data_IF_836064960861
#
_entry.id   IF_836064960861
#
_cell.length_a   1.000
_cell.length_b   1.000
_cell.length_c   1.000
_cell.angle_alpha   90.00
_cell.angle_beta   90.00
_cell.angle_gamma   90.00
#
_symmetry.space_group_name_H-M   'P 1'
#
loop_
_entity.id
_entity.type
_entity.pdbx_description
1 polymer ?
#
# COMPACT_ATOMS: atom_id res chain seq x y z
N UNK A 1 -25.48 10.52 -6.51
CA UNK A 1 -23.81 9.82 -6.11
C UNK A 1 -23.03 10.29 -7.34
N UNK A 2 -21.61 10.53 -6.91
CA UNK A 2 -20.76 11.11 -8.18
C UNK A 2 -20.01 9.46 -8.10
N UNK A 3 -19.92 10.01 -10.00
CA UNK A 3 -19.15 8.79 -10.85
C UNK A 3 -18.17 8.26 -9.70
N UNK A 4 -17.17 9.06 -8.82
CA UNK A 4 -16.05 8.16 -7.90
C UNK A 4 -16.59 7.64 -7.07
N UNK A 5 -17.57 7.39 -6.65
CA UNK A 5 -18.03 6.82 -5.26
C UNK A 5 -18.35 5.35 -5.83
N UNK A 6 -19.12 5.26 -7.07
CA UNK A 6 -18.88 3.89 -7.50
C UNK A 6 -18.40 3.56 -8.18
N UNK A 7 -17.47 3.77 -8.63
CA UNK A 7 -16.11 3.15 -9.20
C UNK A 7 -15.49 2.79 -7.95
N UNK A 8 -15.17 3.40 -7.03
CA UNK A 8 -14.68 3.32 -5.53
C UNK A 8 -15.46 1.68 -5.06
N UNK A 9 -16.81 1.99 -4.71
CA UNK A 9 -16.95 0.62 -4.59
C UNK A 9 -17.44 -0.59 -5.37
N UNK A 10 -17.45 -0.47 -6.73
CA UNK A 10 -17.19 -1.75 -7.85
C UNK A 10 -15.78 -2.26 -7.59
N UNK A 11 -14.69 -1.48 -7.41
CA UNK A 11 -13.14 -2.10 -7.19
C UNK A 11 -12.71 -2.64 -5.43
N UNK A 12 -13.93 -2.06 -4.51
CA UNK A 12 -14.04 -2.95 -3.19
C UNK A 12 -14.41 -4.04 -3.46
N UNK A 13 -15.81 -3.97 -4.08
CA UNK A 13 -15.97 -5.52 -4.32
C UNK A 13 -15.49 -6.70 -5.52
N UNK A 14 -14.26 -6.02 -6.29
CA UNK A 14 -13.12 -6.82 -6.76
C UNK A 14 -12.45 -7.37 -6.24
N UNK A 15 -12.22 -6.35 -5.42
CA UNK A 15 -11.12 -7.02 -4.29
C UNK A 15 -11.43 -7.49 -3.29
N UNK A 16 -12.95 -7.85 -3.15
CA UNK A 16 -13.15 -8.73 -1.96
C UNK A 16 -13.51 -9.82 -2.49
N UNK A 17 -14.24 -10.06 -3.52
CA UNK A 17 -14.26 -11.21 -4.66
C UNK A 17 -12.65 -12.21 -4.91
N UNK A 18 -12.34 -11.48 -5.27
CA UNK A 18 -11.02 -12.05 -5.81
C UNK A 18 -9.77 -12.18 -4.71
N UNK A 19 -10.14 -12.50 -3.59
CA UNK A 19 -9.24 -12.13 -2.27
C UNK A 19 -9.49 -13.78 -2.10
N UNK A 20 -8.01 -14.17 -2.40
CA UNK A 20 -7.80 -15.62 -2.44
C UNK A 20 -8.35 -16.65 -3.12
N UNK A 21 -8.96 -16.11 -3.60
CA UNK A 21 -10.29 -17.01 -4.65
C UNK A 21 -9.57 -16.96 -6.11
N UNK A 22 -8.63 -17.84 -6.77
CA UNK A 22 -7.89 -17.78 -8.23
C UNK A 22 -8.83 -17.90 -9.14
N UNK A 23 -9.99 -18.55 -8.81
CA UNK A 23 -10.93 -19.06 -9.97
C UNK A 23 -11.80 -17.33 -10.19
N UNK A 24 -11.98 -16.59 -8.83
CA UNK A 24 -12.49 -15.68 -9.38
C UNK A 24 -11.56 -14.23 -10.19
N UNK A 25 -10.27 -15.02 -9.36
CA UNK A 25 -8.95 -13.76 -9.78
C UNK A 25 -9.03 -13.95 -11.49
N UNK A 26 -8.66 -15.17 -11.87
CA UNK A 26 -8.67 -15.79 -13.07
C UNK A 26 -9.86 -14.88 -13.95
N UNK A 27 -11.13 -15.48 -13.57
CA UNK A 27 -12.21 -14.76 -14.57
C UNK A 27 -12.30 -13.19 -14.62
N UNK A 28 -12.09 -12.01 -13.65
CA UNK A 28 -11.46 -11.00 -13.61
C UNK A 28 -10.86 -10.58 -14.52
N UNK A 29 -9.58 -11.27 -14.49
CA UNK A 29 -8.50 -10.68 -15.33
C UNK A 29 -8.83 -11.14 -16.93
N UNK A 30 -9.82 -12.61 -17.02
CA UNK A 30 -9.69 -12.80 -18.11
C UNK A 30 -11.00 -11.69 -18.87
N UNK A 31 -11.91 -10.93 -18.17
CA UNK A 31 -13.14 -9.88 -18.44
C UNK A 31 -12.62 -8.90 -19.11
N UNK A 32 -13.65 -9.41 -20.58
CA UNK A 32 -13.05 -7.88 -21.50
C UNK A 32 -14.28 -6.94 -22.16
N UNK A 33 -13.82 -5.99 -21.69
CA UNK A 33 -15.37 -5.12 -22.28
C UNK A 33 -15.69 -5.24 -23.42
N UNK A 34 -16.66 -5.57 -23.70
CA UNK A 34 -17.28 -5.89 -25.13
C UNK A 34 -17.01 -4.72 -26.41
N UNK A 35 -17.38 -3.12 -25.63
CA UNK A 35 -17.29 -2.32 -26.84
C UNK A 35 -16.05 -1.86 -26.92
N UNK A 36 -14.84 -1.72 -26.31
CA UNK A 36 -14.13 -1.35 -26.13
C UNK A 36 -12.55 -1.79 -26.56
N UNK A 37 -13.16 -3.15 -26.10
CA UNK A 37 -12.13 -4.66 -26.51
C UNK A 37 -10.93 -4.55 -25.35
N UNK A 38 -11.07 -3.54 -24.22
CA UNK A 38 -10.25 -3.39 -23.31
C UNK A 38 -10.34 -4.64 -22.18
N UNK A 39 -9.41 -5.38 -21.51
CA UNK A 39 -9.63 -6.43 -20.24
C UNK A 39 -9.74 -5.45 -19.20
N UNK A 40 -10.44 -5.82 -18.02
CA UNK A 40 -10.41 -4.93 -17.03
C UNK A 40 -9.32 -5.02 -16.24
N UNK A 41 -7.91 -5.71 -16.42
CA UNK A 41 -6.56 -4.79 -16.44
C UNK A 41 -6.41 -3.66 -16.45
N UNK A 42 -6.47 -3.36 -17.83
CA UNK A 42 -6.41 -2.52 -18.56
C UNK A 42 -7.43 -1.47 -18.46
N UNK A 43 -8.25 -0.95 -18.10
CA UNK A 43 -9.49 -0.18 -17.42
C UNK A 43 -8.61 -0.03 -15.56
N UNK A 44 -8.49 -0.95 -15.33
CA UNK A 44 -8.04 -0.82 -13.61
C UNK A 44 -6.54 -0.19 -13.35
N UNK A 45 -5.70 -0.59 -14.62
CA UNK A 45 -4.36 -0.22 -14.54
C UNK A 45 -5.00 1.91 -15.09
N UNK A 46 -5.91 2.15 -16.04
CA UNK A 46 -5.61 2.92 -16.37
C UNK A 46 -6.26 4.18 -15.54
N UNK A 47 -6.98 4.00 -14.04
CA UNK A 47 -6.94 4.58 -13.07
C UNK A 47 -5.51 5.31 -12.04
N UNK A 48 -4.94 3.68 -12.03
CA UNK A 48 -3.30 4.20 -11.51
C UNK A 48 -2.99 5.33 -11.74
N UNK A 49 -2.69 5.23 -13.61
CA UNK A 49 -1.94 6.52 -13.97
C UNK A 49 -2.26 7.60 -14.60
N UNK A 50 -3.52 8.18 -14.21
CA UNK A 50 -4.01 9.37 -13.69
C UNK A 50 -3.80 10.35 -12.71
N UNK A 51 -3.55 11.46 -12.93
CA UNK A 51 -3.42 12.37 -11.83
C UNK A 51 -3.94 12.44 -10.93
N UNK A 52 -4.24 13.09 -9.43
CA UNK A 52 -5.25 13.27 -8.70
C UNK A 52 -6.34 12.51 -8.27
N UNK A 53 -6.13 11.26 -9.14
CA UNK A 53 -7.18 10.07 -8.01
C UNK A 53 -8.16 10.23 -6.33
N UNK A 54 -8.93 10.34 -6.08
CA UNK A 54 -9.33 10.05 -4.85
C UNK A 54 -8.42 8.32 -4.32
N UNK A 55 -7.87 8.65 -3.16
CA UNK A 55 -7.27 7.71 -2.11
C UNK A 55 -8.15 6.44 -2.74
N UNK A 56 -8.96 6.45 -2.27
CA UNK A 56 -10.05 4.89 -2.17
C UNK A 56 -9.93 4.36 -3.28
N UNK A 57 -9.94 4.90 -4.50
CA UNK A 57 -9.80 4.29 -6.22
C UNK A 57 -8.53 3.92 -6.31
N UNK A 58 -7.47 4.95 -6.27
CA UNK A 58 -5.94 4.39 -6.10
C UNK A 58 -5.51 3.17 -5.38
N UNK A 59 -6.16 3.22 -3.63
CA UNK A 59 -5.89 2.26 -3.01
C UNK A 59 -6.50 0.75 -3.91
N UNK A 60 -7.46 1.07 -3.77
CA UNK A 60 -8.42 -0.74 -4.49
C UNK A 60 -8.04 -1.05 -5.86
N UNK A 61 -7.48 0.21 -6.72
CA UNK A 61 -7.12 -0.02 -8.13
C UNK A 61 -5.58 -1.18 -7.82
N UNK A 62 -4.88 -0.49 -6.99
CA UNK A 62 -3.28 -1.08 -6.80
C UNK A 62 -3.43 -2.93 -5.80
N UNK A 63 -4.93 -2.22 -4.61
CA UNK A 63 -4.72 -3.84 -4.20
C UNK A 63 -5.60 -5.10 -5.10
N UNK A 64 -6.31 -4.03 -6.24
CA UNK A 64 -6.42 -5.58 -7.09
C UNK A 64 -5.50 -6.34 -7.71
N UNK A 65 -4.76 -5.22 -8.35
CA UNK A 65 -3.61 -6.37 -9.08
C UNK A 65 -3.14 -6.92 -7.86
N UNK A 66 -2.45 -6.44 -6.60
CA UNK A 66 -1.91 -7.39 -5.36
C UNK A 66 -3.01 -8.48 -5.10
N UNK A 67 -4.08 -8.93 -4.87
CA UNK A 67 -4.78 -9.97 -4.96
C UNK A 67 -4.95 -10.77 -6.26
N UNK A 68 -4.58 -10.43 -7.38
CA UNK A 68 -4.28 -11.15 -8.88
C UNK A 68 -2.80 -11.84 -9.20
N UNK A 69 -1.96 -11.06 -8.04
CA UNK A 69 -0.75 -11.15 -8.06
C UNK A 69 -0.64 -12.42 -6.85
N UNK A 70 -1.09 -12.70 -5.60
CA UNK A 70 -1.31 -13.43 -4.51
C UNK A 70 -1.82 -14.62 -4.90
N UNK A 71 -2.95 -14.55 -5.92
CA UNK A 71 -3.70 -15.93 -6.48
C UNK A 71 -3.16 -16.47 -7.23
N UNK A 72 -1.79 -15.65 -8.07
CA UNK A 72 -0.71 -16.30 -8.94
C UNK A 72 -1.63 -16.27 -10.26
N UNK A 73 -2.22 -15.50 -10.60
CA UNK A 73 -2.89 -14.67 -11.91
C UNK A 73 -1.86 -14.14 -12.70
N UNK A 74 -1.27 -13.13 -11.68
CA UNK A 74 -0.12 -12.41 -12.14
C UNK A 74 0.79 -12.76 -11.94
N UNK A 75 1.80 -12.52 -12.55
CA UNK A 75 3.82 -12.54 -11.93
C UNK A 75 3.99 -11.33 -11.15
N UNK A 76 4.92 -11.51 -9.83
CA UNK A 76 5.27 -9.93 -9.35
C UNK A 76 6.00 -9.19 -10.14
N UNK A 77 7.08 -9.58 -11.02
CA UNK A 77 7.03 -9.29 -12.27
C UNK A 77 5.99 -7.95 -13.06
N UNK A 78 5.20 -8.41 -13.07
CA UNK A 78 4.33 -7.93 -14.03
C UNK A 78 3.97 -6.62 -14.26
N UNK A 79 3.87 -5.37 -14.85
CA UNK A 79 4.36 -4.03 -14.99
C UNK A 79 2.70 -3.48 -14.01
N UNK A 80 2.20 -3.44 -14.18
CA UNK A 80 0.48 -3.62 -12.93
C UNK A 80 0.66 -3.83 -11.35
N UNK A 81 1.86 -4.79 -11.52
CA UNK A 81 2.09 -5.28 -9.82
C UNK A 81 3.35 -4.15 -9.63
N UNK A 82 4.68 -4.51 -10.42
CA UNK A 82 5.86 -4.21 -10.15
C UNK A 82 6.29 -2.54 -9.76
N UNK A 83 5.54 -2.15 -10.78
CA UNK A 83 5.49 -0.38 -11.22
C UNK A 83 3.89 0.07 -11.25
N UNK A 84 3.22 -0.43 -11.32
CA UNK A 84 1.51 1.13 -11.30
C UNK A 84 1.07 0.53 -9.68
N UNK A 85 1.03 -0.94 -9.25
CA UNK A 85 0.36 -1.13 -7.86
C UNK A 85 1.53 -1.03 -6.80
N UNK A 86 2.92 -1.39 -6.71
CA UNK A 86 3.53 -1.09 -5.59
C UNK A 86 3.80 0.14 -5.65
N UNK A 87 4.43 1.00 -6.70
CA UNK A 87 4.72 2.43 -6.48
C UNK A 87 3.24 3.74 -6.03
N UNK A 88 2.39 3.07 -6.16
CA UNK A 88 1.41 3.63 -5.72
C UNK A 88 0.81 3.43 -4.53
N UNK A 89 0.62 2.35 -3.62
CA UNK A 89 0.79 1.77 -2.57
C UNK A 89 1.98 2.53 -2.08
N UNK A 90 3.16 2.49 -2.24
CA UNK A 90 4.54 3.54 -1.63
C UNK A 90 4.28 4.99 -1.25
N UNK A 91 3.14 5.06 -2.39
CA UNK A 91 2.55 6.99 -2.61
C UNK A 91 1.94 7.10 -1.15
N UNK A 92 0.67 6.24 -1.60
CA UNK A 92 -0.41 6.42 -0.68
C UNK A 92 0.20 6.33 1.44
N UNK A 93 1.21 5.53 1.16
CA UNK A 93 1.96 5.31 2.84
C UNK A 93 2.76 6.47 3.10
N UNK A 94 3.18 6.55 1.80
CA UNK A 94 3.55 8.47 2.36
C UNK A 94 4.11 9.85 2.40
N UNK A 95 2.01 10.20 1.71
CA UNK A 95 1.23 11.08 2.11
C UNK A 95 1.09 11.68 3.35
N UNK A 96 1.05 12.65 3.83
CA UNK A 96 0.29 13.40 4.50
C UNK A 96 -0.87 12.63 5.00
N UNK A 97 -1.19 12.05 6.11
CA UNK A 97 -2.80 11.53 6.59
C UNK A 97 -3.66 12.76 6.76
N UNK A 98 -4.44 12.90 5.91
CA UNK A 98 -5.98 13.74 6.29
C UNK A 98 -6.87 12.74 6.97
N UNK A 99 -7.20 12.89 8.92
CA UNK A 99 -7.76 12.40 9.20
C UNK A 99 -8.93 11.48 8.82
N UNK A 100 -9.70 11.93 7.72
CA UNK A 100 -10.66 11.35 6.87
C UNK A 100 -10.17 9.66 6.71
N UNK A 101 -9.64 9.13 6.45
CA UNK A 101 -9.04 8.25 5.39
C UNK A 101 -7.78 7.34 6.44
N UNK A 102 -7.83 7.71 7.68
CA UNK A 102 -6.53 6.82 8.46
C UNK A 102 -6.46 5.26 8.50
N UNK A 103 -7.49 4.33 8.09
CA UNK A 103 -8.45 3.16 8.48
C UNK A 103 -7.70 2.81 6.77
N UNK A 104 -7.89 3.28 6.26
CA UNK A 104 -7.50 3.19 4.62
C UNK A 104 -5.87 3.26 4.71
N UNK A 105 -5.23 3.96 5.02
CA UNK A 105 -4.05 4.23 5.48
C UNK A 105 -3.47 2.58 5.84
N UNK A 106 -4.08 2.60 6.97
CA UNK A 106 -3.64 1.34 7.88
C UNK A 106 -3.70 0.21 6.88
N UNK A 107 -4.97 0.04 6.51
CA UNK A 107 -5.22 -0.99 5.29
C UNK A 107 -4.13 -0.88 4.29
N UNK A 108 -3.42 -0.07 3.88
CA UNK A 108 -2.51 0.19 2.74
C UNK A 108 -1.46 -0.08 2.99
N UNK A 109 -0.81 0.19 4.88
CA UNK A 109 0.26 -0.72 5.12
C UNK A 109 0.68 -2.31 4.69
N UNK A 110 -0.55 -2.40 5.47
CA UNK A 110 -0.95 -4.07 5.69
C UNK A 110 -1.37 -4.59 4.15
N UNK A 111 -1.69 -4.11 3.23
CA UNK A 111 -1.59 -4.78 1.57
C UNK A 111 0.04 -4.33 1.27
N UNK A 112 0.67 -3.92 1.50
CA UNK A 112 2.16 -3.53 0.95
C UNK A 112 3.03 -4.37 1.65
N UNK A 113 2.51 -4.76 3.05
CA UNK A 113 2.92 -5.93 3.54
C UNK A 113 3.17 -7.17 2.81
N UNK A 114 1.80 -7.63 2.86
CA UNK A 114 0.97 -8.16 1.79
C UNK A 114 1.83 -9.06 0.92
N UNK A 115 1.90 -7.74 0.17
CA UNK A 115 2.46 -7.79 -0.91
C UNK A 115 4.20 -8.11 -1.54
N UNK A 116 4.79 -7.54 -0.34
CA UNK A 116 6.63 -7.63 -0.09
C UNK A 116 6.73 -9.33 0.24
N UNK A 117 5.93 -9.60 1.18
CA UNK A 117 6.01 -10.90 1.75
C UNK A 117 6.37 -12.27 0.77
N UNK A 118 7.16 -12.85 0.63
CA UNK A 118 7.69 -13.82 -0.18
C UNK A 118 8.13 -13.37 -1.74
N UNK A 119 7.91 -11.57 -2.00
CA UNK A 119 8.60 -11.52 -3.39
C UNK A 119 10.08 -10.30 -3.26
N UNK A 120 11.29 -10.94 -3.17
CA UNK A 120 12.53 -10.16 -2.98
C UNK A 120 12.20 -9.31 -4.43
N UNK A 121 11.84 -9.48 -5.02
CA UNK A 121 12.09 -8.38 -6.33
C UNK A 121 11.21 -7.35 -6.32
N UNK A 122 10.06 -7.18 -5.66
CA UNK A 122 9.54 -6.21 -4.94
C UNK A 122 9.85 -5.61 -3.87
N UNK A 123 10.52 -6.06 -3.17
CA UNK A 123 11.82 -5.76 -1.89
C UNK A 123 12.46 -4.84 -2.12
N UNK A 124 13.24 -5.26 -3.51
CA UNK A 124 14.63 -3.99 -3.71
C UNK A 124 13.77 -3.22 -4.51
N UNK A 125 12.84 -2.84 -5.27
CA UNK A 125 12.42 -1.76 -5.73
C UNK A 125 11.43 -0.70 -4.82
N UNK A 126 11.18 -1.40 -3.50
CA UNK A 126 10.34 -0.79 -2.37
C UNK A 126 11.71 -0.30 -1.58
N UNK A 127 12.76 -0.99 -1.18
CA UNK A 127 13.79 -0.24 -0.41
C UNK A 127 14.22 0.49 -0.98
N UNK A 128 14.50 1.33 -1.98
CA UNK A 128 15.05 2.68 -2.48
C UNK A 128 14.35 3.57 -2.61
N UNK A 129 13.08 3.28 -1.94
CA UNK A 129 11.99 4.76 -1.59
C UNK A 129 12.38 5.10 -0.29
N UNK A 130 13.41 6.41 0.10
CA UNK A 130 13.98 6.96 1.22
C UNK A 130 12.72 7.67 1.37
N UNK A 131 11.59 8.12 0.95
CA UNK A 131 9.92 8.92 1.66
C UNK A 131 9.67 7.93 2.39
N UNK A 132 9.39 6.60 2.23
CA UNK A 132 8.85 4.92 2.55
C UNK A 132 9.58 4.95 4.18
N UNK A 133 10.95 5.45 4.42
CA UNK A 133 11.40 4.72 5.75
C UNK A 133 11.06 6.02 6.34
N UNK A 134 11.24 7.11 6.07
CA UNK A 134 11.10 8.56 7.04
C UNK A 134 9.68 8.27 7.50
N UNK A 135 8.96 8.22 6.86
CA UNK A 135 7.43 7.81 6.62
C UNK A 135 7.14 6.97 7.86
N UNK A 136 7.46 5.94 7.61
CA UNK A 136 7.32 4.73 9.24
C UNK A 136 8.21 5.26 9.89
N UNK A 137 9.17 6.09 9.92
CA UNK A 137 9.88 6.41 11.95
C UNK A 137 8.81 7.43 12.24
N UNK A 138 8.55 8.17 11.56
CA UNK A 138 7.44 9.49 12.00
C UNK A 138 6.05 8.49 12.67
N UNK A 139 5.65 7.50 11.92
CA UNK A 139 4.47 6.50 12.33
C UNK A 139 4.86 5.66 13.69
N UNK A 140 5.89 5.34 13.65
CA UNK A 140 6.06 4.40 14.98
C UNK A 140 6.86 5.73 16.21
N UNK A 141 7.66 6.34 15.93
CA UNK A 141 8.07 6.95 17.12
C UNK A 141 7.33 8.73 17.32
N UNK A 142 6.61 8.80 16.45
CA UNK A 142 5.71 10.61 17.01
C UNK A 142 4.30 10.18 15.87
N UNK A 143 4.21 9.13 15.58
CA UNK A 143 2.25 9.24 15.06
C UNK A 143 0.98 10.40 15.70
N UNK A 144 1.18 11.11 16.80
CA UNK A 144 0.61 12.28 17.01
C UNK A 144 1.18 13.62 16.23
N UNK A 145 2.40 13.56 15.97
CA UNK A 145 2.72 14.72 14.63
C UNK A 145 1.73 14.68 12.92
N UNK A 146 1.31 13.18 12.89
CA UNK A 146 1.14 13.45 11.64
C UNK A 146 -0.76 12.80 11.06
N UNK A 147 -1.06 12.48 12.99
CA UNK A 147 -2.70 12.16 13.20
C UNK A 147 -3.32 13.33 13.71
N UNK A 148 -4.53 13.61 13.88
CA UNK A 148 -5.33 14.29 14.60
C UNK A 148 -5.24 14.33 16.02
N UNK A 149 -5.58 15.04 16.71
CA UNK A 149 -5.26 15.16 18.59
C UNK A 149 -6.38 14.09 19.40
N UNK A 150 -7.28 14.09 18.27
CA UNK A 150 -8.83 13.51 18.48
C UNK A 150 -8.93 12.24 18.34
N UNK A 151 -7.59 11.72 17.33
CA UNK A 151 -7.73 10.48 16.65
C UNK A 151 -7.92 8.88 18.05
N UNK A 152 -8.19 8.33 18.12
CA UNK A 152 -8.41 7.16 18.97
C UNK A 152 -6.97 6.08 19.30
N UNK A 153 -7.13 5.71 20.29
CA UNK A 153 -5.54 5.53 20.62
C UNK A 153 -5.43 3.84 19.93
N UNK A 154 -6.48 3.49 20.17
CA UNK A 154 -6.87 2.08 19.21
C UNK A 154 -6.13 2.13 17.60
N UNK A 155 -6.18 3.46 17.21
CA UNK A 155 -5.88 3.72 16.05
C UNK A 155 -4.62 3.69 15.79
N UNK A 156 -3.73 4.71 16.32
CA UNK A 156 -2.37 4.99 16.76
C UNK A 156 -1.80 3.44 17.28
N UNK A 157 -2.15 2.74 18.15
CA UNK A 157 -1.78 1.25 17.91
C UNK A 157 -1.19 0.60 16.75
N UNK A 158 -2.39 0.45 16.18
CA UNK A 158 -2.39 0.03 14.52
C UNK A 158 -1.61 0.27 13.62
N UNK A 159 -1.39 2.00 13.53
CA UNK A 159 -0.51 2.57 12.62
C UNK A 159 0.85 2.38 13.02
N UNK A 160 1.23 1.80 14.20
CA UNK A 160 2.50 1.97 14.67
C UNK A 160 3.04 0.05 14.50
N UNK A 161 1.85 -1.00 14.72
CA UNK A 161 2.18 -1.88 14.43
C UNK A 161 2.52 -2.38 13.14
N UNK A 162 1.29 -1.65 12.26
CA UNK A 162 1.70 -1.91 10.75
C UNK A 162 3.20 -1.41 10.45
N UNK A 163 3.28 -0.09 10.80
CA UNK A 163 4.69 0.33 10.20
C UNK A 163 5.63 -0.39 10.74
N UNK A 164 6.07 -0.86 11.91
CA UNK A 164 7.01 -1.53 12.26
C UNK A 164 6.87 -2.72 11.60
N UNK A 165 5.85 -3.79 11.18
CA UNK A 165 5.73 -5.05 10.76
C UNK A 165 6.32 -4.49 9.20
N UNK A 166 5.93 -3.61 8.70
CA UNK A 166 6.29 -3.07 6.85
C UNK A 166 7.76 -2.71 7.40
N UNK A 167 8.16 -2.13 8.51
CA UNK A 167 9.69 -1.83 8.43
C UNK A 167 10.71 -3.28 8.40
N UNK A 168 10.30 -3.94 9.71
CA UNK A 168 10.94 -5.63 9.44
C UNK A 168 10.89 -6.54 8.45
N UNK A 169 10.20 -6.51 7.45
CA UNK A 169 9.34 -6.89 6.22
C UNK A 169 10.56 -6.38 5.13
N UNK A 170 10.72 -4.62 5.50
CA UNK A 170 11.92 -4.24 3.94
C UNK A 170 13.22 -4.98 4.80
N UNK A 171 13.43 -4.91 6.27
CA UNK A 171 14.83 -5.17 6.54
C UNK A 171 15.41 -6.48 6.83
N UNK A 172 14.66 -7.47 6.09
CA UNK A 172 14.83 -8.99 6.35
C UNK A 172 15.79 -9.01 5.50
N UNK A 173 15.96 -8.65 4.11
CA UNK A 173 16.48 -8.53 3.24
C UNK A 173 17.80 -8.07 2.79
N UNK A 174 17.70 -6.86 3.59
CA UNK A 174 18.64 -5.73 2.91
C UNK A 174 19.64 -5.34 4.12
N UNK A 175 21.32 -5.62 4.52
CA UNK A 175 21.96 -5.20 5.69
C UNK A 175 21.78 -3.69 5.61
N UNK A 176 21.67 -2.75 4.91
CA UNK A 176 21.43 -1.30 4.84
C UNK A 176 20.64 -0.80 5.14
N UNK A 177 19.36 -1.42 5.25
CA UNK A 177 18.30 -0.57 5.33
C UNK A 177 18.29 -0.75 7.45
N UNK A 178 18.76 -2.09 7.77
CA UNK A 178 19.34 -2.12 9.08
C UNK A 178 20.08 -0.90 9.83
N UNK A 179 21.34 -0.58 8.83
CA UNK A 179 22.23 0.28 8.95
C UNK A 179 21.47 1.84 9.20
N UNK A 180 20.83 1.97 8.45
CA UNK A 180 20.08 3.21 8.25
C UNK A 180 18.39 3.17 9.20
N UNK A 181 18.11 1.89 10.15
CA UNK A 181 16.93 2.16 11.23
C UNK A 181 18.32 2.06 12.33
N UNK A 182 19.44 1.94 12.86
CA UNK A 182 20.11 2.00 13.40
C UNK A 182 20.34 3.70 13.83
N UNK A 183 21.12 4.12 13.03
CA UNK A 183 21.26 5.64 12.50
C UNK A 183 19.83 6.39 12.86
N UNK A 184 18.87 5.99 12.72
CA UNK A 184 17.87 6.43 13.24
C UNK A 184 17.28 6.45 14.81
N UNK A 185 17.37 4.72 14.77
CA UNK A 185 17.14 5.08 16.50
C UNK A 185 17.87 5.53 16.94
N UNK A 186 19.30 6.00 16.71
CA UNK A 186 20.20 6.31 17.92
C UNK A 186 19.67 8.43 17.59
N UNK A 187 19.20 8.79 16.58
CA UNK A 187 18.50 10.00 16.67
C UNK A 187 16.90 9.98 17.19
N UNK A 188 15.99 8.87 17.48
CA UNK A 188 14.36 8.79 18.20
C UNK A 188 14.93 8.71 19.52
N UNK A 189 16.25 7.75 19.37
CA UNK A 189 16.80 8.20 21.66
C UNK A 189 17.01 9.59 21.88
N UNK A 190 17.38 10.02 20.66
CA UNK A 190 18.10 12.21 21.36
C UNK A 190 16.18 12.93 21.66
N UNK A 191 15.80 12.52 20.39
CA UNK A 191 14.11 13.27 20.59
C UNK A 191 13.41 12.30 22.07
N UNK A 192 13.42 11.47 22.39
CA UNK A 192 12.89 10.66 23.65
C UNK A 192 13.59 11.31 24.97
N UNK A 193 14.83 11.87 25.11
CA UNK A 193 15.49 12.73 26.37
C UNK A 193 15.12 13.83 26.80
N UNK A 194 14.91 14.83 25.07
CA UNK A 194 14.44 15.98 25.35
C UNK A 194 13.00 16.40 25.60
N UNK A 195 12.51 15.86 26.50
CA UNK A 195 10.71 15.40 26.63
C UNK A 195 11.13 14.87 28.53
#
# INVERSE_FOLDING_TARGET
LTSEYIVGACLKLFCSLCYQNAFIAQQLHDTIHTETNQTLCEIISSLLTRIHRPVVISYYAAKFFVNLCKTKVLSADHPSVSLESLTTLIHLCTKSIINKCVYLYIECLDTLIYLLNGNSTLHHIAMYTEQLLSKLFIYIFTPTKVLDEHVDESVIVQIRASSLTLLAVLSSHHEDIKKRIAEQESMAFFFLVEF
#
